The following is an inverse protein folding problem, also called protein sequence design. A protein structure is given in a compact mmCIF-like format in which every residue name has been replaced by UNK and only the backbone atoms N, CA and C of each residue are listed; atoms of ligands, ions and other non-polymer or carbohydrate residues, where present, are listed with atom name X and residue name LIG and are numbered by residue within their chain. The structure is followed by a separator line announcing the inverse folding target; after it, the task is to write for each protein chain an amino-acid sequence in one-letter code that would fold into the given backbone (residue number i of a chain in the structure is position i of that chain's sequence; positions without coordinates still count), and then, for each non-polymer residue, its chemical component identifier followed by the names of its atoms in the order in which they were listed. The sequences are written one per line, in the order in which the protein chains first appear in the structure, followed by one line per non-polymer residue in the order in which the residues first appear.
data_IF_948447547382
#
_entry.id   IF_948447547382
#
_cell.length_a   1.000
_cell.length_b   1.000
_cell.length_c   1.000
_cell.angle_alpha   90.00
_cell.angle_beta   90.00
_cell.angle_gamma   90.00
#
_symmetry.space_group_name_H-M   'P 1'
#
loop_
_entity.id
_entity.type
_entity.pdbx_description
1 polymer ?
#
# COMPACT_ATOMS: atom_id res chain seq x y z
N UNK A 1 -7.33 3.66 -16.90
CA UNK A 1 -7.94 3.33 -15.83
C UNK A 1 -6.78 1.67 -15.54
N UNK A 2 -6.32 2.72 -14.62
CA UNK A 2 -5.02 1.29 -13.23
C UNK A 2 -5.80 1.36 -11.93
N UNK A 3 -5.04 0.21 -11.68
CA UNK A 3 -5.40 0.32 -10.41
C UNK A 3 -4.67 0.75 -8.93
N UNK A 4 -5.05 2.10 -8.72
CA UNK A 4 -4.14 3.21 -8.08
C UNK A 4 -3.79 2.69 -6.32
N UNK A 5 -4.22 1.81 -5.85
CA UNK A 5 -4.23 1.65 -4.33
C UNK A 5 -4.88 0.78 -4.02
N UNK A 6 -4.27 -0.66 -3.39
CA UNK A 6 -5.41 -1.36 -2.46
C UNK A 6 -4.85 -1.24 -1.11
N UNK A 7 -5.43 -2.02 0.03
CA UNK A 7 -5.26 -2.25 1.65
C UNK A 7 -6.18 -3.08 1.63
N UNK A 8 -5.37 -4.23 1.26
CA UNK A 8 -6.05 -5.70 2.04
C UNK A 8 -5.87 -6.67 3.20
N UNK A 9 -4.64 -6.03 3.96
CA UNK A 9 -4.42 -6.47 5.21
C UNK A 9 -4.55 -5.06 6.34
N UNK A 10 -5.66 -5.17 7.07
CA UNK A 10 -5.53 -4.24 8.16
C UNK A 10 -5.43 -3.87 9.64
N UNK A 11 -5.02 -3.52 10.21
CA UNK A 11 -4.41 -4.05 11.74
C UNK A 11 -5.27 -4.89 12.84
N UNK A 12 -5.71 -5.81 12.87
CA UNK A 12 -6.74 -6.16 13.60
C UNK A 12 -7.80 -6.82 12.91
N UNK A 13 -9.06 -6.32 13.01
CA UNK A 13 -10.02 -6.98 12.40
C UNK A 13 -9.92 -6.04 10.64
N UNK A 14 -10.02 -7.06 9.55
CA UNK A 14 -9.84 -6.42 8.05
C UNK A 14 -11.85 -5.58 7.74
N UNK A 15 -11.56 -4.63 8.56
CA UNK A 15 -12.41 -3.60 8.35
C UNK A 15 -12.51 -2.33 7.45
N UNK A 16 -11.77 -2.12 7.01
CA UNK A 16 -10.98 -1.08 5.80
C UNK A 16 -10.49 -1.45 4.71
N UNK A 17 -10.47 -2.94 3.92
CA UNK A 17 -9.89 -3.03 3.02
C UNK A 17 -10.31 -2.66 1.50
N UNK A 18 -9.82 -2.53 1.13
CA UNK A 18 -10.33 -1.66 -0.58
C UNK A 18 -9.32 -1.69 -2.00
N UNK A 19 -10.07 -1.91 -2.79
CA UNK A 19 -9.02 -1.50 -4.08
C UNK A 19 -9.92 -0.01 -4.95
N UNK A 20 -8.75 0.75 -4.75
CA UNK A 20 -9.22 1.86 -5.80
C UNK A 20 -8.52 1.94 -7.10
N UNK A 21 -9.11 2.61 -8.07
CA UNK A 21 -9.16 2.33 -9.60
C UNK A 21 -8.95 3.87 -9.87
N UNK A 22 -7.99 4.44 -10.84
CA UNK A 22 -7.63 5.50 -11.27
C UNK A 22 -7.60 5.95 -12.19
N UNK A 23 -8.50 6.98 -13.10
CA UNK A 23 -8.23 7.30 -14.53
C UNK A 23 -7.24 8.15 -14.96
N UNK A 24 -6.77 8.04 -15.88
CA UNK A 24 -5.37 8.96 -15.86
C UNK A 24 -5.86 9.59 -16.16
N UNK A 25 -7.00 10.82 -16.84
CA UNK A 25 -7.58 11.78 -17.30
C UNK A 25 -7.54 13.02 -16.07
N UNK A 26 -7.84 12.60 -14.76
CA UNK A 26 -7.74 13.00 -13.43
C UNK A 26 -9.40 13.54 -13.72
N UNK A 27 -10.17 12.88 -14.33
CA UNK A 27 -11.70 13.70 -14.48
C UNK A 27 -12.76 12.43 -14.44
N UNK A 28 -13.61 12.29 -14.32
CA UNK A 28 -15.16 11.34 -14.78
C UNK A 28 -14.95 10.78 -15.92
N UNK A 29 -14.80 9.25 -15.67
CA UNK A 29 -14.41 8.25 -17.19
C UNK A 29 -15.96 7.04 -16.83
N UNK A 30 -16.05 6.95 -17.67
CA UNK A 30 -17.31 5.75 -17.87
C UNK A 30 -16.50 4.28 -17.73
N UNK A 31 -16.89 3.32 -16.87
CA UNK A 31 -16.03 1.98 -16.52
C UNK A 31 -16.76 0.97 -17.79
N UNK A 32 -17.61 1.57 -18.90
CA UNK A 32 -18.13 0.45 -19.87
C UNK A 32 -16.78 -0.70 -20.07
N UNK A 33 -17.33 -1.97 -20.10
CA UNK A 33 -16.57 -2.94 -20.65
C UNK A 33 -15.35 -3.19 -19.50
N UNK A 34 -15.20 -2.93 -18.48
CA UNK A 34 -14.33 -2.99 -17.29
C UNK A 34 -14.64 -4.34 -16.48
N UNK A 35 -13.69 -4.99 -16.27
CA UNK A 35 -14.52 -6.09 -14.94
C UNK A 35 -12.90 -6.02 -13.73
N UNK A 36 -13.09 -5.98 -12.49
CA UNK A 36 -12.32 -5.90 -11.42
C UNK A 36 -12.16 -7.35 -11.09
N UNK A 37 -11.09 -8.13 -11.22
CA UNK A 37 -11.32 -9.44 -10.66
C UNK A 37 -10.24 -10.14 -9.61
N UNK A 38 -10.48 -10.70 -8.33
CA UNK A 38 -9.93 -11.41 -7.44
C UNK A 38 -9.16 -12.59 -7.34
N UNK A 39 -8.04 -12.96 -7.64
CA UNK A 39 -7.19 -13.89 -7.71
C UNK A 39 -7.04 -15.03 -6.59
N UNK A 40 -7.00 -16.23 -5.95
CA UNK A 40 -6.41 -16.81 -5.09
C UNK A 40 -5.62 -17.27 -5.46
N UNK A 41 -4.35 -17.05 -4.53
CA UNK A 41 -2.95 -17.63 -5.51
C UNK A 41 -2.72 -18.97 -4.44
N UNK A 42 -3.44 -19.93 -3.76
CA UNK A 42 -4.06 -20.91 -3.55
C UNK A 42 -4.74 -21.65 -4.62
N UNK A 43 -4.08 -21.95 -5.55
CA UNK A 43 -4.95 -22.46 -6.94
C UNK A 43 -5.13 -21.78 -8.24
N UNK A 44 -4.77 -20.43 -8.09
CA UNK A 44 -4.43 -19.30 -9.30
C UNK A 44 -5.92 -18.79 -9.84
N UNK A 45 -7.01 -18.99 -9.13
CA UNK A 45 -8.23 -19.39 -9.56
C UNK A 45 -9.44 -18.04 -8.97
N UNK A 46 -10.31 -17.35 -9.64
CA UNK A 46 -10.46 -15.81 -9.48
C UNK A 46 -11.49 -16.37 -8.45
N UNK A 47 -11.63 -15.60 -7.53
CA UNK A 47 -12.47 -15.98 -5.96
C UNK A 47 -13.83 -15.07 -6.00
N UNK A 48 -13.59 -13.45 -7.05
CA UNK A 48 -14.28 -12.52 -7.21
C UNK A 48 -14.67 -11.86 -8.52
N UNK A 49 -15.56 -11.66 -8.59
CA UNK A 49 -15.82 -10.81 -10.38
C UNK A 49 -16.57 -9.83 -10.20
N UNK A 50 -16.18 -8.10 -10.35
CA UNK A 50 -17.12 -6.82 -10.51
C UNK A 50 -17.14 -6.43 -12.15
N UNK A 51 -18.43 -6.45 -12.42
CA UNK A 51 -18.26 -6.05 -13.65
C UNK A 51 -18.74 -4.74 -13.59
N UNK A 52 -17.75 -3.50 -13.97
CA UNK A 52 -18.06 -2.01 -13.49
C UNK A 52 -18.96 -1.45 -14.84
N UNK A 53 -19.91 -2.35 -15.74
CA UNK A 53 -20.68 -1.58 -16.56
C UNK A 53 -21.66 -0.69 -15.63
N UNK A 54 -21.74 0.27 -16.28
CA UNK A 54 -22.77 1.50 -15.79
C UNK A 54 -22.37 2.52 -14.35
N UNK A 55 -20.88 2.30 -14.13
CA UNK A 55 -20.34 2.54 -13.09
C UNK A 55 -19.19 3.95 -14.03
N UNK A 56 -19.14 4.86 -13.19
CA UNK A 56 -18.43 6.35 -13.35
C UNK A 56 -17.14 6.83 -12.03
N UNK A 57 -16.33 7.21 -12.68
CA UNK A 57 -15.39 7.83 -11.87
C UNK A 57 -15.58 9.06 -10.89
N UNK A 58 -15.26 9.51 -9.83
CA UNK A 58 -15.30 10.67 -9.42
C UNK A 58 -15.05 11.74 -10.67
N UNK A 59 -14.97 13.15 -9.89
CA UNK A 59 -14.60 14.16 -10.44
C UNK A 59 -13.10 14.55 -10.63
N UNK A 60 -12.56 13.64 -9.41
CA UNK A 60 -11.26 13.66 -9.83
C UNK A 60 -10.29 12.17 -10.34
N UNK A 61 -11.47 11.24 -10.90
CA UNK A 61 -10.83 10.66 -11.64
C UNK A 61 -10.55 8.57 -10.81
N UNK A 62 -11.10 9.16 -9.74
CA UNK A 62 -10.77 7.96 -8.95
C UNK A 62 -12.42 6.96 -8.69
N UNK A 63 -12.17 5.64 -8.58
CA UNK A 63 -13.27 4.87 -8.09
C UNK A 63 -13.07 3.73 -7.27
N UNK A 64 -13.43 3.67 -5.87
CA UNK A 64 -13.35 2.97 -5.08
C UNK A 64 -14.38 1.75 -4.27
N UNK A 65 -13.87 0.59 -4.80
CA UNK A 65 -14.40 -0.76 -4.50
C UNK A 65 -13.90 -1.02 -2.94
N UNK A 66 -14.44 -1.36 -1.85
CA UNK A 66 -14.14 -1.64 -0.35
C UNK A 66 -15.07 -2.03 0.52
N UNK A 67 -14.83 -2.11 1.46
CA UNK A 67 -15.29 -2.07 3.30
C UNK A 67 -16.31 -0.69 3.48
N UNK A 68 -17.69 -1.19 3.99
CA UNK A 68 -18.75 -0.03 4.35
C UNK A 68 -17.99 0.81 4.95
N UNK A 69 -17.00 1.16 5.46
CA UNK A 69 -16.07 1.76 6.52
C UNK A 69 -15.51 2.91 5.28
N UNK A 70 -15.16 2.28 4.54
CA UNK A 70 -14.57 3.29 3.48
C UNK A 70 -15.26 4.28 2.76
N UNK A 71 -16.49 4.18 2.17
CA UNK A 71 -17.60 4.65 1.98
C UNK A 71 -17.43 4.51 -0.01
N UNK A 72 -17.49 3.48 -0.60
CA UNK A 72 -16.73 3.11 -1.72
C UNK A 72 -17.93 3.09 -2.64
N UNK A 73 -17.63 3.12 -4.00
CA UNK A 73 -18.92 3.43 -4.94
C UNK A 73 -19.31 1.94 -5.40
N UNK A 74 -18.82 0.94 -5.23
CA UNK A 74 -19.10 -0.20 -4.49
C UNK A 74 -18.95 -1.08 -3.34
N UNK A 75 -19.72 -1.19 -2.47
CA UNK A 75 -19.75 -1.76 -1.39
C UNK A 75 -19.90 -3.51 -1.36
N UNK A 76 -18.13 -3.85 -0.64
CA UNK A 76 -18.09 -5.21 -0.45
C UNK A 76 -18.30 -6.11 0.74
N UNK A 77 -18.26 -6.78 1.44
CA UNK A 77 -18.49 -7.41 3.09
C UNK A 77 -16.70 -7.21 3.13
N UNK A 78 -16.88 -6.72 4.55
CA UNK A 78 -15.64 -7.32 4.89
C UNK A 78 -14.63 -8.37 5.17
N UNK A 79 -13.34 -8.57 5.00
CA UNK A 79 -12.70 -9.57 5.28
C UNK A 79 -12.94 -10.67 3.49
N UNK A 80 -13.59 -9.59 2.18
CA UNK A 80 -13.36 -10.16 1.00
C UNK A 80 -12.01 -10.36 0.11
N UNK A 81 -11.24 -9.02 0.84
CA UNK A 81 -10.22 -9.31 0.06
C UNK A 81 -8.95 -10.11 0.46
N UNK A 82 -8.67 -10.70 0.07
CA UNK A 82 -7.60 -11.76 0.81
C UNK A 82 -6.60 -11.73 0.96
N UNK A 83 -5.79 -11.75 2.00
CA UNK A 83 -4.51 -10.91 2.87
C UNK A 83 -3.11 -12.22 2.20
N UNK A 84 -3.32 -12.55 1.22
CA UNK A 84 -2.17 -13.26 0.19
C UNK A 84 -1.71 -14.35 0.55
N UNK A 85 -0.79 -15.03 -0.59
CA UNK A 85 -0.59 -14.33 -1.66
C UNK A 85 -1.58 -14.06 -2.73
N UNK A 86 -1.70 -13.14 -3.15
CA UNK A 86 -3.28 -13.26 -4.25
C UNK A 86 -3.13 -11.87 -5.08
N UNK A 87 -4.11 -11.67 -6.16
CA UNK A 87 -3.96 -10.87 -7.18
C UNK A 87 -5.35 -9.93 -7.56
N UNK A 88 -5.02 -9.03 -7.21
CA UNK A 88 -6.23 -7.86 -8.70
C UNK A 88 -5.77 -7.85 -9.80
N UNK A 89 -6.76 -7.80 -10.45
CA UNK A 89 -6.22 -7.75 -12.03
C UNK A 89 -7.80 -6.48 -12.85
N UNK A 90 -7.55 -5.61 -13.63
CA UNK A 90 -8.48 -5.32 -13.94
C UNK A 90 -8.08 -5.55 -15.65
N UNK A 91 -9.17 -6.21 -16.23
CA UNK A 91 -9.28 -6.48 -17.54
C UNK A 91 -10.46 -5.75 -18.36
N UNK A 92 -10.47 -5.61 -19.67
CA UNK A 92 -11.55 -4.90 -20.54
C UNK A 92 -11.79 -5.36 -21.71
N UNK A 93 -12.91 -5.74 -22.09
CA UNK A 93 -13.84 -6.39 -23.46
C UNK A 93 -14.75 -7.55 -22.78
N UNK A 94 -15.10 -8.24 -23.70
CA UNK A 94 -15.92 -9.26 -23.98
C UNK A 94 -15.47 -10.33 -23.56
N UNK A 95 -14.17 -10.84 -22.51
CA UNK A 95 -13.37 -12.38 -21.74
C UNK A 95 -15.37 -13.04 -21.22
N UNK A 96 -14.93 -14.07 -21.07
CA UNK A 96 -15.90 -14.84 -20.08
C UNK A 96 -15.55 -14.59 -18.30
N UNK A 97 -15.29 -13.57 -18.09
CA UNK A 97 -14.73 -13.12 -16.67
C UNK A 97 -16.27 -13.83 -15.42
N UNK A 98 -15.65 -15.06 -15.09
CA UNK A 98 -16.36 -15.56 -13.82
C UNK A 98 -15.68 -15.79 -12.46
N UNK A 99 -16.04 -16.07 -11.47
CA UNK A 99 -15.41 -16.86 -10.31
C UNK A 99 -15.04 -18.20 -10.65
N UNK A 100 -14.06 -18.67 -10.30
CA UNK A 100 -13.46 -20.25 -10.62
C UNK A 100 -12.65 -20.27 -12.26
N UNK A 101 -12.58 -19.12 -12.48
CA UNK A 101 -11.57 -19.33 -13.63
C UNK A 101 -10.31 -19.35 -13.90
N UNK A 102 -9.63 -19.83 -14.16
CA UNK A 102 -7.95 -20.15 -14.09
C UNK A 102 -7.39 -18.28 -14.55
N UNK A 103 -6.17 -18.25 -13.70
CA UNK A 103 -5.84 -16.87 -13.99
C UNK A 103 -5.11 -16.58 -15.58
N UNK A 104 -5.38 -15.20 -16.36
CA UNK A 104 -5.14 -15.06 -17.90
C UNK A 104 -4.65 -13.52 -17.84
N UNK A 105 -3.51 -13.18 -18.55
CA UNK A 105 -3.33 -12.18 -19.32
C UNK A 105 -4.32 -11.64 -20.50
N UNK A 106 -5.35 -12.49 -20.57
CA UNK A 106 -6.17 -12.02 -22.18
C UNK A 106 -7.02 -11.00 -21.81
N UNK A 107 -6.72 -9.99 -22.29
CA UNK A 107 -7.57 -8.69 -22.15
C UNK A 107 -7.37 -8.05 -20.42
N UNK A 108 -5.93 -8.08 -20.20
CA UNK A 108 -5.37 -7.61 -19.12
C UNK A 108 -4.83 -6.31 -19.63
N UNK A 109 -5.43 -5.27 -18.34
CA UNK A 109 -5.31 -3.81 -18.59
C UNK A 109 -4.24 -3.14 -17.32
N UNK A 110 -4.00 -3.88 -16.51
CA UNK A 110 -3.60 -3.59 -15.43
C UNK A 110 -3.45 -4.79 -14.28
N UNK A 111 -2.42 -4.84 -13.51
CA UNK A 111 -2.66 -5.99 -12.34
C UNK A 111 -1.81 -5.53 -11.16
N UNK A 112 -1.79 -5.81 -10.26
CA UNK A 112 -1.27 -5.86 -8.65
C UNK A 112 -1.48 -7.10 -7.98
N UNK A 113 -0.10 -7.98 -8.09
CA UNK A 113 0.29 -9.08 -7.40
C UNK A 113 0.50 -8.49 -5.57
N UNK A 114 -0.03 -9.05 -4.44
CA UNK A 114 0.03 -8.56 -3.00
C UNK A 114 0.49 -10.11 -2.21
N UNK A 115 0.95 -10.08 -0.60
CA UNK A 115 1.24 -10.57 0.17
C UNK A 115 1.31 -10.11 1.47
N UNK A 116 1.58 -10.60 2.00
CA UNK A 116 1.56 -9.95 4.03
C UNK A 116 2.33 -11.01 4.40
N UNK A 117 2.57 -11.86 4.11
CA UNK A 117 4.20 -12.67 4.56
C UNK A 117 5.19 -12.64 3.98
N UNK A 118 6.30 -12.22 4.01
CA UNK A 118 7.51 -11.93 3.22
C UNK A 118 8.16 -13.58 2.45
N UNK A 119 7.76 -14.44 3.13
CA UNK A 119 8.23 -15.59 2.52
C UNK A 119 7.28 -16.11 1.58
N UNK A 120 5.71 -15.72 1.40
CA UNK A 120 4.86 -16.52 0.57
C UNK A 120 5.26 -15.90 -0.86
N UNK A 121 4.81 -16.89 -1.61
CA UNK A 121 4.97 -17.13 -2.79
C UNK A 121 3.78 -16.85 -3.88
N UNK A 122 3.85 -16.54 -4.94
CA UNK A 122 2.77 -16.01 -5.70
C UNK A 122 3.51 -15.71 -7.34
N UNK A 123 4.11 -17.45 -7.28
CA UNK A 123 5.18 -17.39 -8.73
C UNK A 123 4.03 -17.67 -10.02
N UNK A 124 2.68 -18.32 -10.08
CA UNK A 124 2.09 -18.36 -11.35
C UNK A 124 0.99 -16.87 -11.32
N UNK A 125 0.94 -16.20 -10.24
CA UNK A 125 0.20 -14.84 -10.43
C UNK A 125 1.00 -13.95 -10.77
N UNK A 126 2.14 -13.70 -10.52
CA UNK A 126 3.43 -13.20 -10.87
C UNK A 126 3.91 -13.31 -12.29
N UNK A 127 3.84 -14.55 -12.56
CA UNK A 127 4.66 -14.53 -14.02
C UNK A 127 3.26 -14.41 -15.32
N UNK A 128 1.86 -14.44 -14.99
CA UNK A 128 0.81 -14.18 -15.90
C UNK A 128 0.29 -12.64 -15.83
N UNK A 129 0.31 -12.26 -14.66
CA UNK A 129 -0.39 -11.04 -14.20
C UNK A 129 0.77 -9.68 -14.35
N UNK A 130 1.58 -9.55 -13.92
CA UNK A 130 2.73 -9.09 -13.33
C UNK A 130 4.63 -9.30 -13.96
N UNK A 131 4.51 -9.92 -15.21
CA UNK A 131 5.62 -10.76 -15.51
C UNK A 131 6.91 -9.97 -15.31
N UNK A 132 7.90 -10.05 -14.38
CA UNK A 132 9.56 -10.01 -14.03
C UNK A 132 8.89 -8.59 -13.03
N UNK A 133 7.80 -8.46 -12.28
CA UNK A 133 7.69 -8.24 -10.78
C UNK A 133 7.36 -9.27 -9.72
N UNK A 134 7.90 -8.51 -8.45
CA UNK A 134 7.70 -9.76 -7.40
C UNK A 134 6.53 -9.31 -6.67
N UNK A 135 5.81 -10.08 -5.99
CA UNK A 135 4.84 -9.49 -5.38
C UNK A 135 5.15 -8.64 -4.30
N UNK A 136 3.61 -7.40 -4.17
CA UNK A 136 4.53 -6.29 -2.90
C UNK A 136 3.65 -6.91 -1.82
N UNK A 137 4.69 -6.74 -0.48
CA UNK A 137 4.39 -6.99 1.01
C UNK A 137 3.80 -5.69 1.10
N UNK A 138 2.46 -6.34 1.85
CA UNK A 138 1.48 -5.66 2.33
C UNK A 138 1.55 -6.04 4.49
N UNK A 139 2.38 -5.59 5.39
CA UNK A 139 2.39 -5.60 6.75
C UNK A 139 1.40 -5.17 7.24
N UNK A 140 0.80 -5.31 8.17
CA UNK A 140 0.37 -4.77 9.04
C UNK A 140 0.84 -4.35 10.33
N UNK A 141 2.16 -5.04 10.28
CA UNK A 141 2.86 -4.93 11.71
C UNK A 141 4.15 -3.59 11.17
N UNK A 142 3.96 -3.23 9.90
CA UNK A 142 4.96 -2.42 9.43
C UNK A 142 4.70 -0.64 9.85
N UNK A 143 3.51 -0.44 9.82
CA UNK A 143 2.68 0.38 10.86
C UNK A 143 2.00 0.56 11.88
N UNK A 144 1.80 1.75 12.65
CA UNK A 144 1.10 1.22 14.13
C UNK A 144 -0.31 1.15 13.93
N UNK A 145 -1.08 2.46 12.65
CA UNK A 145 -2.49 2.27 12.09
C UNK A 145 -2.67 1.78 11.47
N UNK A 146 -1.83 1.37 9.66
CA UNK A 146 -2.72 0.82 8.77
C UNK A 146 -1.30 1.09 7.47
N UNK A 147 -1.74 0.37 6.29
CA UNK A 147 -1.02 0.71 5.69
C UNK A 147 -1.68 -0.14 3.75
N UNK A 148 -1.03 0.90 2.95
CA UNK A 148 -1.56 0.23 1.60
C UNK A 148 -0.15 0.35 0.66
N UNK A 149 -0.75 -0.59 -0.24
CA UNK A 149 -0.21 -0.65 -1.75
C UNK A 149 -0.85 0.83 -2.55
N UNK A 150 0.05 1.84 -2.65
CA UNK A 150 -0.48 2.80 -3.30
C UNK A 150 0.47 3.37 -4.48
N UNK A 151 0.27 3.33 -5.86
CA UNK A 151 0.77 3.57 -7.27
C UNK A 151 0.97 5.10 -7.15
N UNK A 152 2.35 5.40 -7.32
CA UNK A 152 3.29 6.68 -7.56
C UNK A 152 3.79 6.77 -8.73
N UNK A 153 3.91 7.54 -9.31
CA UNK A 153 5.03 8.22 -10.71
C UNK A 153 6.19 8.77 -10.45
N UNK A 154 7.40 7.33 -10.58
CA UNK A 154 8.28 7.29 -10.41
C UNK A 154 8.81 8.99 -11.17
N UNK A 155 9.98 9.34 -11.12
CA UNK A 155 11.16 10.54 -11.78
C UNK A 155 11.31 10.67 -13.13
N UNK A 156 11.03 9.31 -13.57
CA UNK A 156 11.14 8.75 -15.18
C UNK A 156 9.86 8.52 -16.08
N UNK A 157 8.32 8.85 -15.66
CA UNK A 157 7.21 8.84 -15.47
C UNK A 157 7.17 7.56 -15.49
N UNK A 158 7.45 6.93 -14.92
CA UNK A 158 7.23 4.99 -14.42
C UNK A 158 6.73 5.17 -13.03
N UNK A 159 5.68 4.19 -13.54
CA UNK A 159 5.01 3.93 -12.25
C UNK A 159 4.80 2.69 -11.53
N UNK A 160 5.51 3.35 -10.18
CA UNK A 160 6.45 2.57 -9.24
C UNK A 160 5.18 2.33 -8.57
N UNK A 161 5.51 1.03 -7.35
CA UNK A 161 4.42 0.96 -6.02
C UNK A 161 5.04 1.36 -4.84
N UNK A 162 4.55 2.10 -3.74
CA UNK A 162 5.32 2.11 -2.19
C UNK A 162 3.96 1.78 -1.42
N UNK A 163 4.62 1.76 -0.14
CA UNK A 163 3.41 1.37 1.21
C UNK A 163 3.37 2.48 1.95
N UNK A 164 2.28 2.72 2.16
CA UNK A 164 2.10 3.99 2.56
C UNK A 164 0.59 4.52 3.60
N UNK A 165 0.40 5.32 4.74
CA UNK A 165 -0.86 5.00 4.88
C UNK A 165 -2.00 5.10 3.77
N UNK A 166 -3.33 4.92 3.94
CA UNK A 166 -4.28 4.84 3.10
C UNK A 166 -4.64 5.97 2.63
N UNK A 167 -5.38 6.01 1.65
CA UNK A 167 -5.34 7.55 0.53
C UNK A 167 -7.16 7.41 -0.05
N UNK A 168 -7.79 6.51 0.69
CA UNK A 168 -9.33 5.98 -0.59
C UNK A 168 -10.01 7.64 -0.93
N UNK A 169 -9.86 7.69 -1.89
CA UNK A 169 -10.99 9.07 -2.58
C UNK A 169 -9.86 9.77 -3.19
N UNK A 170 -8.84 9.68 -2.85
CA UNK A 170 -7.50 11.30 -2.78
C UNK A 170 -6.37 10.67 -3.33
N UNK A 171 -5.16 11.83 -3.30
CA UNK A 171 -4.02 11.46 -4.25
C UNK A 171 -3.02 10.45 -3.42
N UNK A 172 -2.83 9.39 -3.55
CA UNK A 172 -1.09 9.08 -3.04
C UNK A 172 -0.42 9.24 -2.33
N UNK A 173 0.15 9.07 -1.56
CA UNK A 173 1.51 9.89 -0.68
C UNK A 173 2.67 10.03 -1.38
N UNK A 174 2.62 9.94 -2.63
CA UNK A 174 3.91 10.09 -3.33
C UNK A 174 5.07 10.69 -3.17
N UNK A 175 6.00 10.26 -2.51
CA UNK A 175 7.06 11.12 -2.07
C UNK A 175 7.91 11.16 -3.20
N UNK A 176 8.51 12.00 -3.68
CA UNK A 176 9.35 12.53 -4.93
C UNK A 176 10.70 11.70 -4.31
N UNK A 177 11.83 11.16 -5.18
CA UNK A 177 12.69 10.81 -4.39
C UNK A 177 14.03 11.86 -4.65
N UNK A 178 13.24 12.86 -5.19
CA UNK A 178 14.23 14.60 -4.84
C UNK A 178 13.64 15.09 -3.94
N UNK A 179 12.59 14.38 -2.87
CA UNK A 179 12.12 14.90 -1.30
C UNK A 179 12.57 14.10 -0.75
N UNK A 180 12.88 12.38 -1.05
CA UNK A 180 13.52 11.71 -0.08
C UNK A 180 15.06 12.07 0.47
N UNK A 181 15.98 12.75 -0.76
CA UNK A 181 17.10 13.38 -0.23
C UNK A 181 17.26 14.67 0.27
N UNK A 182 15.93 15.45 0.00
CA UNK A 182 15.93 17.01 0.34
C UNK A 182 15.64 17.32 1.58
N UNK A 183 14.52 15.84 2.39
CA UNK A 183 13.85 15.26 3.53
C UNK A 183 14.87 15.02 4.31
N UNK A 184 16.50 14.61 4.15
CA UNK A 184 17.05 13.71 4.83
C UNK A 184 16.98 13.99 6.63
N UNK A 185 15.93 13.25 6.94
CA UNK A 185 16.16 12.96 8.63
C UNK A 185 17.25 11.91 8.72
N UNK A 186 18.18 12.07 9.32
CA UNK A 186 18.96 11.09 9.85
C UNK A 186 19.40 10.51 11.20
N UNK A 187 19.06 9.39 11.47
CA UNK A 187 19.63 8.98 12.53
C UNK A 187 21.00 9.69 12.89
N UNK A 188 21.12 10.56 14.44
CA UNK A 188 22.17 11.21 14.52
C UNK A 188 22.76 10.80 16.02
N UNK A 189 21.93 9.78 16.52
CA UNK A 189 22.58 9.20 17.82
C UNK A 189 21.48 8.31 17.95
N UNK A 190 21.50 7.39 19.10
CA UNK A 190 20.88 5.82 19.06
C UNK A 190 21.50 5.55 20.64
N UNK A 191 21.14 5.75 21.51
CA UNK A 191 21.69 5.76 22.92
C UNK A 191 20.71 4.65 23.99
N UNK A 192 21.21 3.38 23.43
CA UNK A 192 20.38 2.04 23.76
C UNK A 192 20.67 1.67 25.67
N UNK A 193 19.92 1.47 25.95
CA UNK A 193 19.78 1.51 27.28
C UNK A 193 21.09 0.13 27.94
N UNK A 194 22.12 0.44 29.19
CA UNK A 194 22.90 -0.67 29.49
C UNK A 194 22.44 -1.49 30.82
N UNK A 195 21.66 -0.42 31.62
CA UNK A 195 21.07 -1.06 32.64
C UNK A 195 19.74 -0.79 33.17
N UNK A 196 18.71 -0.57 33.38
CA UNK A 196 17.36 -0.97 33.99
C UNK A 196 16.95 0.54 34.63
N UNK A 197 18.33 1.98 34.84
CA UNK A 197 17.88 2.59 35.20
C UNK A 197 19.08 4.04 34.09
N UNK A 198 19.10 3.24 33.02
CA UNK A 198 19.31 4.12 31.84
C UNK A 198 17.89 4.03 30.87
N UNK A 199 17.76 5.31 30.01
CA UNK A 199 16.49 6.21 29.41
C UNK A 199 17.16 5.64 28.01
N UNK A 200 16.30 5.00 26.92
CA UNK A 200 16.62 4.74 25.61
C UNK A 200 16.16 5.83 24.66
N UNK A 201 17.12 6.20 23.82
CA UNK A 201 16.53 7.24 22.93
C UNK A 201 17.62 6.74 21.96
N UNK A 202 16.52 7.50 20.53
CA UNK A 202 17.20 8.00 19.12
C UNK A 202 16.69 9.49 18.73
N UNK A 203 17.84 9.86 18.68
CA UNK A 203 18.32 11.23 18.01
C UNK A 203 18.01 11.44 16.73
N UNK A 204 17.18 12.06 15.95
CA UNK A 204 17.13 12.47 14.49
C UNK A 204 17.20 13.94 14.23
N UNK A 205 18.00 14.08 12.84
CA UNK A 205 18.83 15.31 12.72
C UNK A 205 18.24 15.72 11.18
N UNK A 206 17.16 16.63 10.65
CA UNK A 206 17.05 17.20 10.05
C UNK A 206 16.87 18.84 9.49
N UNK A 207 15.97 19.09 8.76
CA UNK A 207 16.26 20.05 8.30
C UNK A 207 15.37 21.39 9.43
N UNK A 208 15.80 22.18 10.09
CA UNK A 208 15.39 23.27 11.13
C UNK A 208 14.08 23.47 11.33
N UNK A 209 13.50 23.48 12.23
CA UNK A 209 11.78 23.83 12.93
C UNK A 209 11.08 23.33 11.93
N UNK A 210 11.03 21.76 11.19
CA UNK A 210 10.44 21.19 10.20
C UNK A 210 9.70 20.04 10.89
N UNK A 211 8.40 20.37 10.08
CA UNK A 211 7.41 18.88 11.04
C UNK A 211 7.92 18.01 10.32
N UNK A 212 8.06 16.84 10.95
CA UNK A 212 8.34 15.76 10.08
C UNK A 212 7.09 14.88 10.22
N UNK A 213 6.84 13.89 8.77
CA UNK A 213 5.34 13.41 8.72
C UNK A 213 6.02 12.26 7.33
N UNK A 214 5.32 11.69 7.93
CA UNK A 214 5.54 10.21 7.02
C UNK A 214 7.08 9.60 6.85
N UNK A 215 7.40 9.25 8.37
CA UNK A 215 8.32 8.76 8.31
C UNK A 215 8.07 7.52 9.19
N UNK A 216 8.52 6.79 9.16
CA UNK A 216 8.59 5.18 10.27
C UNK A 216 9.94 4.67 10.29
N UNK A 217 10.31 5.02 11.71
CA UNK A 217 11.06 4.30 12.64
C UNK A 217 11.43 2.93 12.63
N UNK A 218 12.20 2.02 12.32
CA UNK A 218 12.14 0.31 12.61
C UNK A 218 13.35 -0.23 13.12
N UNK A 219 13.08 -0.80 14.07
CA UNK A 219 14.38 -1.97 15.16
C UNK A 219 13.95 -3.11 14.28
N UNK A 220 15.14 -3.79 14.09
CA UNK A 220 15.51 -4.66 13.17
C UNK A 220 16.04 -5.79 14.39
N UNK A 221 16.15 -6.85 14.48
CA UNK A 221 17.13 -7.94 14.96
C UNK A 221 18.29 -8.15 14.58
N UNK A 222 19.31 -8.00 15.03
CA UNK A 222 20.95 -7.97 14.21
C UNK A 222 20.46 -9.35 13.77
N UNK A 223 20.80 -10.84 14.03
CA UNK A 223 19.99 -12.33 13.88
C UNK A 223 19.55 -13.03 13.24
N UNK A 224 18.16 -11.83 13.88
CA UNK A 224 16.99 -12.63 12.99
C UNK A 224 16.65 -12.00 11.71
N UNK A 225 16.87 -10.92 11.40
CA UNK A 225 16.33 -9.77 10.56
C UNK A 225 14.76 -9.44 10.50
N UNK A 226 14.53 -10.04 11.59
CA UNK A 226 12.88 -9.72 12.14
C UNK A 226 12.84 -8.31 12.63
N UNK A 227 11.49 -7.75 12.29
CA UNK A 227 11.69 -6.15 12.85
C UNK A 227 10.71 -6.82 14.13
N UNK A 228 11.41 -5.76 15.36
CA UNK A 228 10.77 -6.08 16.36
C UNK A 228 10.07 -4.71 17.40
N UNK A 229 10.31 -3.49 16.93
CA UNK A 229 9.61 -2.20 16.81
C UNK A 229 9.55 -1.38 15.93
N UNK A 230 8.11 -0.78 15.79
CA UNK A 230 7.88 0.13 14.94
C UNK A 230 7.52 1.43 14.94
N UNK A 231 7.70 2.46 14.97
CA UNK A 231 6.43 3.35 14.94
C UNK A 231 6.40 4.74 14.05
N UNK A 232 5.17 5.26 13.99
CA UNK A 232 5.42 6.88 13.41
C UNK A 232 5.83 8.07 13.73
N UNK A 233 6.65 8.18 13.14
CA UNK A 233 7.33 9.37 13.87
C UNK A 233 6.91 11.06 13.35
N UNK A 234 6.35 11.26 15.11
CA UNK A 234 5.76 12.64 14.43
C UNK A 234 6.44 13.52 15.32
N UNK A 235 6.79 14.45 14.64
CA UNK A 235 7.23 16.05 16.09
C UNK A 235 7.73 17.05 14.65
N UNK A 236 8.12 17.80 15.32
CA UNK A 236 9.11 19.33 14.87
C UNK A 236 10.34 18.90 15.60
N UNK A 237 11.20 19.19 14.44
CA UNK A 237 12.31 19.48 14.79
C UNK A 237 12.88 20.59 15.45
N UNK A 238 13.68 20.94 16.10
CA UNK A 238 14.46 21.82 16.90
C UNK A 238 14.66 22.86 16.02
N UNK A 239 15.20 23.98 16.46
CA UNK A 239 15.63 25.23 15.85
C UNK A 239 17.24 24.71 15.02
N UNK A 240 17.92 24.00 15.92
CA UNK A 240 18.87 23.39 15.65
C UNK A 240 18.81 21.60 14.38
N UNK A 241 17.20 21.48 14.41
CA UNK A 241 17.16 20.78 13.06
C UNK A 241 17.28 19.09 13.97
N UNK A 242 17.02 19.16 15.73
CA UNK A 242 17.02 17.72 16.55
C UNK A 242 15.56 17.12 16.73
N UNK A 243 15.10 16.50 16.71
CA UNK A 243 14.19 15.41 17.30
C UNK A 243 14.49 14.11 17.99
N UNK A 244 14.28 14.33 19.38
CA UNK A 244 14.23 13.63 20.55
C UNK A 244 13.07 12.33 20.68
N UNK A 245 13.42 10.87 20.45
CA UNK A 245 12.33 10.25 20.45
C UNK A 245 12.79 8.90 21.75
N UNK A 246 12.24 9.60 22.44
CA UNK A 246 12.40 8.71 23.83
C UNK A 246 11.46 9.23 25.17
N UNK A 247 11.66 8.60 26.31
CA UNK A 247 10.53 9.00 27.22
C UNK A 247 10.68 10.57 27.73
N UNK A 248 9.36 10.90 27.92
CA UNK A 248 9.29 12.17 28.24
C UNK A 248 10.16 12.40 29.48
N UNK A 249 10.77 13.44 29.42
CA UNK A 249 11.20 14.27 30.94
C UNK A 249 10.47 15.57 30.68
#
# INVERSE_FOLDING_TARGET
LLINEVNADTPGMDTSEFVELYHTSGRTARLDGYYLVFYNGNGNRAYKVLNLQGKVTNGQGFFLVGSPSVNPAIVIPKNTIQNGPDAIALYYGKGNYKEGMDVTSRGLVDALVHKTKKMDRADTLVSVLTPGRDAFLEDSTFRTMDESIERCRGADSQWIFQVAVPTPGTDNHCILTSQLNASAVLISEVHAASSAEDFEFIELQGPHSTMLRDIVLVLIDGRTKDIYFTMDVYGKTSADGLLLLGPAH
#
